data_IF_195752696815
#
_entry.id   IF_195752696815
#
_cell.length_a   1.000
_cell.length_b   1.000
_cell.length_c   1.000
_cell.angle_alpha   90.00
_cell.angle_beta   90.00
_cell.angle_gamma   90.00
#
_symmetry.space_group_name_H-M   'P 1'
#
loop_
_entity.id
_entity.type
_entity.pdbx_description
1 polymer ?
#
# COMPACT_ATOMS: atom_id res chain seq x y z
N UNK A 1 -31.07 -30.65 15.14
CA UNK A 1 -29.42 -30.56 14.61
C UNK A 1 -29.22 -29.53 13.90
N UNK A 2 -28.48 -28.64 14.48
CA UNK A 2 -28.26 -27.37 13.44
C UNK A 2 -26.96 -27.47 12.11
N UNK A 3 -27.60 -27.93 11.19
CA UNK A 3 -26.66 -27.74 9.60
C UNK A 3 -25.63 -26.73 10.13
N UNK A 4 -24.62 -26.54 9.96
CA UNK A 4 -23.63 -25.22 10.00
C UNK A 4 -22.75 -25.48 8.35
N UNK A 5 -23.47 -25.09 7.58
CA UNK A 5 -22.97 -24.85 5.87
C UNK A 5 -21.21 -24.92 5.93
N UNK A 6 -20.45 -25.47 5.60
CA UNK A 6 -19.01 -25.64 5.78
C UNK A 6 -18.59 -24.92 4.49
N UNK A 7 -18.32 -23.90 3.95
CA UNK A 7 -18.12 -23.12 2.88
C UNK A 7 -17.84 -21.74 2.24
N UNK A 8 -17.74 -20.39 3.38
CA UNK A 8 -17.84 -19.44 2.83
C UNK A 8 -16.24 -19.98 1.99
N UNK A 9 -16.25 -19.81 0.88
CA UNK A 9 -15.02 -19.97 0.14
C UNK A 9 -14.12 -18.28 0.73
N UNK A 10 -13.34 -17.35 1.45
CA UNK A 10 -13.13 -16.40 1.59
C UNK A 10 -11.97 -16.62 0.74
N UNK A 11 -12.51 -15.57 -0.78
CA UNK A 11 -11.24 -15.47 -1.74
C UNK A 11 -10.21 -14.55 -0.86
N UNK A 12 -8.97 -15.18 -1.18
CA UNK A 12 -7.73 -14.88 -0.72
C UNK A 12 -7.69 -13.50 -1.68
N UNK A 13 -7.49 -12.38 -1.57
CA UNK A 13 -7.33 -11.20 -2.88
C UNK A 13 -5.99 -11.18 -2.55
N UNK A 14 -5.36 -12.02 -1.94
CA UNK A 14 -3.46 -11.98 -1.90
C UNK A 14 -3.09 -12.56 -3.15
N UNK A 15 -3.54 -13.81 -3.32
CA UNK A 15 -3.21 -14.57 -4.48
C UNK A 15 -3.39 -14.29 -5.76
N UNK A 16 -4.36 -13.14 -6.22
CA UNK A 16 -4.71 -12.38 -7.33
C UNK A 16 -3.37 -11.40 -7.80
N UNK A 17 -3.25 -11.86 -9.38
CA UNK A 17 -1.72 -11.43 -10.06
C UNK A 17 -1.61 -10.18 -9.55
N UNK A 18 -0.18 -9.70 -9.59
CA UNK A 18 0.14 -8.42 -9.47
C UNK A 18 -0.36 -7.32 -10.56
N UNK A 19 -0.08 -8.10 -11.71
CA UNK A 19 -0.86 -7.06 -13.11
C UNK A 19 -2.30 -6.46 -13.00
N UNK A 20 -2.87 -8.03 -12.52
CA UNK A 20 -4.49 -7.45 -12.21
C UNK A 20 -4.75 -6.07 -11.24
N UNK A 21 -3.75 -6.40 -10.10
CA UNK A 21 -3.81 -5.88 -8.94
C UNK A 21 -3.47 -4.08 -9.50
N UNK A 22 -2.28 -3.87 -9.96
CA UNK A 22 -2.02 -2.61 -10.49
C UNK A 22 -3.09 -1.95 -11.84
N UNK A 23 -3.54 -3.22 -12.30
CA UNK A 23 -4.98 -2.51 -13.16
C UNK A 23 -6.15 -1.92 -13.17
N UNK A 24 -6.27 -2.56 -11.64
CA UNK A 24 -7.18 -1.94 -10.67
C UNK A 24 -6.79 -0.56 -10.26
N UNK A 25 -5.64 -0.30 -9.68
CA UNK A 25 -5.21 0.74 -8.66
C UNK A 25 -5.02 1.86 -10.19
N UNK A 26 -4.80 1.80 -11.06
CA UNK A 26 -4.94 2.62 -12.12
C UNK A 26 -6.03 3.48 -12.68
N UNK A 27 -7.44 2.49 -12.03
CA UNK A 27 -8.24 3.13 -12.94
C UNK A 27 -9.70 3.58 -11.73
N UNK A 28 -8.36 3.70 -10.72
CA UNK A 28 -9.13 4.97 -9.52
C UNK A 28 -8.66 6.17 -9.05
N UNK A 29 -9.41 6.90 -9.18
CA UNK A 29 -9.31 8.60 -9.45
C UNK A 29 -9.48 8.85 -8.06
N UNK A 30 -9.96 8.46 -7.17
CA UNK A 30 -10.68 9.43 -6.17
C UNK A 30 -9.16 8.21 -5.16
N UNK A 31 -8.36 9.84 -4.19
CA UNK A 31 -7.97 9.14 -2.85
C UNK A 31 -8.49 8.83 -2.19
N UNK A 32 -9.72 8.54 -1.91
CA UNK A 32 -10.12 7.96 -0.62
C UNK A 32 -10.49 6.53 -0.74
N UNK A 33 -10.63 5.93 -1.77
CA UNK A 33 -10.76 4.31 -2.86
C UNK A 33 -9.43 4.02 -3.22
N UNK A 34 -8.50 4.60 -3.21
CA UNK A 34 -7.00 3.71 -2.95
C UNK A 34 -6.53 3.90 -1.74
N UNK A 35 -6.99 4.59 -0.50
CA UNK A 35 -6.97 4.18 0.84
C UNK A 35 -7.35 3.17 1.20
N UNK A 36 -8.65 3.00 1.27
CA UNK A 36 -9.39 1.64 1.50
C UNK A 36 -8.75 0.68 0.43
N UNK A 37 -8.45 0.62 -0.83
CA UNK A 37 -7.58 -0.65 -1.34
C UNK A 37 -6.55 -0.86 -1.04
N UNK A 38 -5.29 -0.04 -0.48
CA UNK A 38 -3.90 -0.25 0.24
C UNK A 38 -4.72 -0.72 2.16
N UNK A 39 -5.66 -1.18 2.09
CA UNK A 39 -6.06 -1.52 3.21
C UNK A 39 -6.47 -3.76 2.77
N UNK A 40 -6.17 -4.07 1.80
CA UNK A 40 -6.73 -4.91 1.68
C UNK A 40 -5.56 -5.88 1.83
N UNK A 41 -4.50 -5.76 1.18
CA UNK A 41 -3.22 -6.82 1.70
C UNK A 41 -1.93 -6.19 1.06
N UNK A 42 -0.92 -6.23 1.38
CA UNK A 42 0.71 -5.80 1.07
C UNK A 42 0.60 -5.40 -0.56
N UNK A 43 0.86 -6.46 -1.14
CA UNK A 43 0.56 -6.37 -2.62
C UNK A 43 -0.45 -5.42 -2.92
N UNK A 44 -1.48 -5.05 -2.47
CA UNK A 44 -2.53 -4.05 -2.91
C UNK A 44 -1.84 -2.71 -2.49
N UNK A 45 -1.51 -2.63 -1.23
CA UNK A 45 -0.93 -1.15 -0.71
C UNK A 45 0.69 -0.90 -1.62
N UNK A 46 0.97 -1.90 -2.16
CA UNK A 46 2.05 -1.67 -3.02
C UNK A 46 2.21 -1.12 -4.81
N UNK A 47 0.71 -1.59 -4.77
CA UNK A 47 0.34 -1.36 -6.27
C UNK A 47 -0.53 0.09 -6.36
N UNK A 48 -1.37 0.24 -4.99
CA UNK A 48 -1.91 1.99 -4.45
C UNK A 48 -0.83 2.93 -4.62
N UNK A 49 0.55 2.52 -3.84
CA UNK A 49 1.38 3.44 -3.65
C UNK A 49 2.31 3.75 -5.33
N UNK A 50 3.02 2.64 -5.85
CA UNK A 50 3.21 2.83 -7.23
C UNK A 50 1.81 3.70 -8.02
N UNK A 51 0.85 3.69 -8.51
CA UNK A 51 0.22 4.43 -8.90
C UNK A 51 0.08 5.91 -8.09
N UNK A 52 -0.04 5.84 -7.20
CA UNK A 52 0.03 7.57 -6.40
C UNK A 52 0.82 8.23 -6.52
N UNK A 53 2.28 7.52 -6.47
CA UNK A 53 3.51 8.42 -6.86
C UNK A 53 3.36 8.37 -8.44
N UNK A 54 3.41 7.56 -9.44
CA UNK A 54 3.01 7.82 -10.63
C UNK A 54 2.39 8.64 -11.36
N UNK A 55 0.70 8.63 -11.05
CA UNK A 55 -0.15 9.83 -11.11
C UNK A 55 0.08 11.09 -10.23
N UNK A 56 0.85 11.23 -9.81
CA UNK A 56 1.21 12.42 -8.93
C UNK A 56 2.79 12.63 -9.05
N UNK A 57 3.70 12.01 -9.37
CA UNK A 57 5.13 12.28 -10.13
C UNK A 57 4.68 13.37 -11.88
N UNK A 58 3.31 12.71 -12.47
CA UNK A 58 3.33 14.14 -13.44
C UNK A 58 3.46 15.74 -13.36
N UNK A 59 2.83 15.72 -11.53
CA UNK A 59 2.98 17.26 -10.80
C UNK A 59 4.27 16.79 -10.53
N UNK A 60 4.97 18.41 -11.53
CA UNK A 60 6.15 18.46 -10.95
C UNK A 60 6.77 18.79 -9.56
N UNK A 61 6.11 18.16 -8.42
CA UNK A 61 6.42 18.55 -7.41
C UNK A 61 7.06 18.27 -6.57
N UNK A 62 8.45 18.30 -6.40
CA UNK A 62 9.70 17.80 -5.40
C UNK A 62 9.32 17.53 -4.41
N UNK A 63 9.68 15.86 -4.26
CA UNK A 63 9.27 15.36 -2.76
C UNK A 63 10.42 15.06 -1.73
N UNK A 64 10.10 16.11 -0.82
CA UNK A 64 10.97 16.30 0.45
C UNK A 64 11.49 15.05 1.37
N UNK A 65 12.91 14.93 1.04
CA UNK A 65 13.44 13.69 1.64
C UNK A 65 13.25 14.03 3.10
N UNK A 66 13.39 13.89 3.72
CA UNK A 66 13.17 14.33 5.54
C UNK A 66 14.29 12.87 6.18
N UNK A 67 15.70 13.63 6.18
CA UNK A 67 16.50 12.67 6.82
C UNK A 67 16.25 12.10 8.41
N UNK A 68 16.11 11.36 8.94
CA UNK A 68 16.11 10.99 9.92
C UNK A 68 18.17 11.53 10.93
N UNK A 69 18.36 12.18 11.47
CA UNK A 69 19.65 12.48 11.98
C UNK A 69 19.61 11.14 13.55
N UNK A 70 20.17 10.77 13.00
CA UNK A 70 20.48 9.67 14.29
C UNK A 70 21.99 10.73 15.13
N UNK A 71 21.23 10.84 16.13
CA UNK A 71 22.76 11.70 17.17
C UNK A 71 23.05 10.47 17.80
N UNK A 72 24.51 9.89 17.01
CA UNK A 72 25.82 9.19 17.66
C UNK A 72 25.78 9.79 18.95
N UNK A 73 25.67 9.41 20.02
CA UNK A 73 26.27 9.99 21.75
C UNK A 73 27.36 9.63 22.09
N UNK A 74 28.22 10.24 21.67
CA UNK A 74 29.61 10.31 22.41
C UNK A 74 29.61 10.13 23.47
N UNK A 75 29.85 8.78 24.00
CA UNK A 75 30.25 8.84 25.60
C UNK A 75 32.02 9.18 25.98
N UNK A 76 31.36 9.98 26.45
CA UNK A 76 32.82 10.50 26.76
C UNK A 76 33.01 9.85 28.40
N UNK A 77 33.90 8.87 28.32
CA UNK A 77 34.37 7.97 30.09
C UNK A 77 35.14 9.10 30.01
N UNK A 78 35.14 9.48 31.20
CA UNK A 78 35.86 10.31 32.90
C UNK A 78 36.19 9.39 33.65
#
# INVERSE_FOLDING_TARGET
MAQTSPNRKVHDWSSLHQDIVDSIAKRMVSPADLIAFTAVCKAWRSAAIKEYFTSRSTLKSPVLMIQAKNKEKGTLIV
#
